data_IF_057783461857
#
_entry.id   IF_057783461857
#
_cell.length_a   1.000
_cell.length_b   1.000
_cell.length_c   1.000
_cell.angle_alpha   90.00
_cell.angle_beta   90.00
_cell.angle_gamma   90.00
#
_symmetry.space_group_name_H-M   'P 1'
#
loop_
_entity.id
_entity.type
_entity.pdbx_description
1 polymer ?
#
# COMPACT_ATOMS: atom_id res chain seq x y z
N UNK A 1 24.56 -18.29 -8.88
CA UNK A 1 23.34 -18.07 -7.79
C UNK A 1 22.87 -16.89 -8.34
N UNK A 2 21.53 -16.99 -7.65
CA UNK A 2 21.43 -15.63 -7.66
C UNK A 2 21.56 -15.12 -6.09
N UNK A 3 21.83 -13.65 -6.26
CA UNK A 3 22.03 -12.98 -4.93
C UNK A 3 20.79 -13.00 -3.80
N UNK A 4 21.56 -12.73 -2.33
CA UNK A 4 20.26 -12.71 -1.35
C UNK A 4 19.43 -11.91 -1.55
N UNK A 5 19.72 -10.52 -1.56
CA UNK A 5 19.24 -8.99 -2.32
C UNK A 5 17.66 -9.66 -3.17
N UNK A 6 18.40 -10.53 -4.34
CA UNK A 6 17.40 -10.58 -5.77
C UNK A 6 16.71 -11.07 -4.74
N UNK A 7 16.86 -12.44 -4.14
CA UNK A 7 15.99 -13.71 -3.41
C UNK A 7 14.56 -13.12 -3.07
N UNK A 8 15.27 -12.04 -2.17
CA UNK A 8 14.66 -11.55 -0.85
C UNK A 8 13.72 -10.81 -2.32
N UNK A 9 13.73 -9.55 -2.90
CA UNK A 9 13.12 -8.96 -4.08
C UNK A 9 11.97 -10.01 -4.79
N UNK A 10 12.48 -11.15 -5.16
CA UNK A 10 11.68 -12.40 -5.74
C UNK A 10 10.59 -12.57 -4.87
N UNK A 11 10.83 -12.91 -3.63
CA UNK A 11 9.79 -12.86 -2.37
C UNK A 11 9.17 -12.39 -2.18
N UNK A 12 9.24 -10.96 -2.18
CA UNK A 12 8.03 -9.78 -1.77
C UNK A 12 7.55 -9.50 -2.94
N UNK A 13 8.29 -9.69 -4.17
CA UNK A 13 7.03 -9.82 -5.07
C UNK A 13 6.23 -11.17 -5.67
N UNK A 14 6.53 -12.01 -5.20
CA UNK A 14 5.51 -13.39 -5.05
C UNK A 14 4.79 -12.85 -4.16
N UNK A 15 4.75 -11.94 -3.22
CA UNK A 15 3.84 -11.90 -1.85
C UNK A 15 2.75 -11.17 -2.58
N UNK A 16 3.71 -9.71 -3.29
CA UNK A 16 2.09 -8.74 -3.60
C UNK A 16 1.49 -9.28 -4.78
N UNK A 17 2.21 -10.09 -5.77
CA UNK A 17 1.57 -10.98 -7.25
C UNK A 17 0.29 -11.91 -6.53
N UNK A 18 0.12 -12.00 -5.31
CA UNK A 18 -1.11 -12.84 -4.52
C UNK A 18 -2.30 -12.04 -4.80
N UNK A 19 -2.17 -10.81 -4.23
CA UNK A 19 -2.78 -9.36 -3.98
C UNK A 19 -3.36 -8.92 -4.99
N UNK A 20 -1.87 -8.72 -6.42
CA UNK A 20 -2.09 -7.99 -7.40
C UNK A 20 -3.37 -8.83 -8.44
N UNK A 21 -3.28 -10.53 -8.42
CA UNK A 21 -3.98 -11.47 -9.18
C UNK A 21 -5.42 -11.31 -8.31
N UNK A 22 -5.57 -11.27 -7.35
CA UNK A 22 -7.02 -11.27 -6.82
C UNK A 22 -7.61 -9.75 -6.84
N UNK A 23 -7.40 -8.68 -6.92
CA UNK A 23 -7.89 -7.84 -7.54
C UNK A 23 -7.94 -7.91 -9.19
N UNK A 24 -7.33 -7.63 -9.43
CA UNK A 24 -7.52 -7.95 -11.17
C UNK A 24 -8.49 -9.33 -11.15
N UNK A 25 -8.46 -10.34 -10.82
CA UNK A 25 -9.75 -11.77 -11.13
C UNK A 25 -11.01 -10.87 -10.55
N UNK A 26 -11.04 -10.17 -9.47
CA UNK A 26 -12.21 -9.51 -8.44
C UNK A 26 -12.60 -8.84 -9.81
N UNK A 27 -11.98 -7.44 -10.32
CA UNK A 27 -12.24 -6.63 -11.51
C UNK A 27 -12.60 -7.20 -12.87
N UNK A 28 -12.23 -8.62 -13.18
CA UNK A 28 -12.48 -9.11 -14.32
C UNK A 28 -13.85 -9.86 -14.26
N UNK A 29 -13.85 -10.53 -13.25
CA UNK A 29 -15.17 -11.55 -12.68
C UNK A 29 -16.35 -11.08 -12.09
N UNK A 30 -15.81 -9.87 -11.18
CA UNK A 30 -17.34 -8.84 -10.69
C UNK A 30 -17.47 -7.70 -11.29
N UNK A 31 -17.01 -6.87 -11.17
CA UNK A 31 -17.35 -5.43 -11.74
C UNK A 31 -17.22 -5.29 -13.24
N UNK A 32 -16.47 -6.25 -14.07
CA UNK A 32 -16.81 -5.56 -15.21
C UNK A 32 -18.12 -6.70 -16.11
N UNK A 33 -18.47 -7.59 -15.67
CA UNK A 33 -19.54 -8.14 -16.03
C UNK A 33 -20.79 -7.70 -15.23
N UNK A 34 -20.69 -7.02 -14.02
CA UNK A 34 -21.92 -6.09 -13.35
C UNK A 34 -21.65 -4.71 -14.37
N UNK A 35 -20.98 -4.20 -14.63
CA UNK A 35 -20.75 -3.07 -15.63
C UNK A 35 -21.73 -3.00 -16.49
N UNK A 36 -21.07 -4.29 -17.44
CA UNK A 36 -22.19 -4.36 -18.36
C UNK A 36 -23.51 -5.13 -18.38
N UNK A 37 -24.04 -5.12 -17.29
CA UNK A 37 -25.32 -5.91 -17.47
C UNK A 37 -26.01 -4.67 -16.74
N UNK A 38 -25.71 -3.78 -15.51
CA UNK A 38 -26.24 -2.83 -15.81
C UNK A 38 -26.61 -1.83 -16.80
N UNK A 39 -25.22 -1.42 -17.59
CA UNK A 39 -25.53 -0.26 -18.56
C UNK A 39 -26.45 -1.17 -20.04
N UNK A 40 -26.36 -2.41 -19.92
CA UNK A 40 -27.13 -2.74 -20.75
C UNK A 40 -28.69 -2.99 -20.38
N UNK A 41 -29.10 -2.91 -19.07
CA UNK A 41 -30.09 -2.93 -18.38
C UNK A 41 -30.93 -1.86 -18.38
N UNK A 42 -30.32 -0.36 -18.49
CA UNK A 42 -30.43 0.69 -18.35
C UNK A 42 -30.64 1.68 -19.97
N UNK A 43 -29.90 0.96 -20.53
CA UNK A 43 -30.54 1.85 -21.93
C UNK A 43 -30.98 0.74 -22.60
N UNK A 44 -31.20 -0.52 -22.39
CA UNK A 44 -32.70 -1.66 -22.88
C UNK A 44 -33.86 -0.60 -22.45
N UNK A 45 -33.84 -0.98 -20.79
CA UNK A 45 -34.99 0.20 -20.28
C UNK A 45 -35.40 1.10 -21.27
N UNK A 46 -34.70 1.87 -21.03
CA UNK A 46 -34.88 2.89 -22.03
C UNK A 46 -35.40 3.43 -23.43
N UNK A 47 -34.83 2.20 -23.56
CA UNK A 47 -34.97 1.83 -25.45
C UNK A 47 -36.40 1.27 -25.71
N UNK A 48 -37.12 0.24 -24.34
CA UNK A 48 -38.26 -0.23 -24.27
C UNK A 48 -39.35 0.93 -23.93
N UNK A 49 -38.92 2.19 -23.31
CA UNK A 49 -39.53 3.07 -22.54
C UNK A 49 -39.62 3.94 -23.43
N UNK A 50 -39.39 4.43 -24.62
CA UNK A 50 -39.24 5.33 -25.72
C UNK A 50 -40.29 5.18 -27.36
N UNK A 51 -41.23 3.80 -27.05
CA UNK A 51 -42.04 3.14 -27.60
C UNK A 51 -41.09 2.48 -28.81
N UNK A 52 -39.95 2.00 -28.76
CA UNK A 52 -39.16 0.84 -29.46
C UNK A 52 -39.97 -0.19 -29.37
N UNK A 53 -40.65 -0.73 -28.54
CA UNK A 53 -41.58 -2.19 -27.98
C UNK A 53 -39.94 -2.46 -28.11
N UNK A 54 -40.04 -3.84 -28.46
CA UNK A 54 -39.28 -5.13 -27.84
C UNK A 54 -37.85 -4.72 -29.10
N UNK A 55 -37.75 -4.23 -30.35
CA UNK A 55 -37.24 -3.90 -31.15
C UNK A 55 -36.00 -2.50 -30.21
N UNK A 56 -36.79 -1.59 -29.82
CA UNK A 56 -35.94 -1.17 -29.10
C UNK A 56 -35.27 -1.22 -27.61
N UNK A 57 -35.98 -2.55 -26.97
CA UNK A 57 -35.27 -2.77 -25.59
C UNK A 57 -33.81 -3.26 -26.75
N UNK A 58 -33.61 -4.25 -27.95
CA UNK A 58 -32.73 -5.02 -27.96
C UNK A 58 -31.57 -3.85 -28.95
N UNK A 59 -31.99 -2.87 -30.01
CA UNK A 59 -31.09 -1.87 -29.71
C UNK A 59 -30.70 -1.46 -28.29
N UNK A 60 -31.51 -0.87 -27.27
CA UNK A 60 -30.70 -0.13 -26.11
C UNK A 60 -29.89 -1.41 -25.54
N UNK A 61 -30.22 -2.63 -25.54
CA UNK A 61 -29.42 -3.21 -24.39
C UNK A 61 -28.33 -3.43 -25.35
N UNK A 62 -28.17 -3.89 -26.96
CA UNK A 62 -26.76 -3.60 -27.91
C UNK A 62 -25.57 -2.33 -27.55
N UNK A 63 -26.39 -1.06 -27.33
CA UNK A 63 -25.88 0.35 -27.36
C UNK A 63 -25.42 -0.26 -25.69
N UNK A 64 -26.05 -0.23 -24.73
CA UNK A 64 -25.52 -0.42 -23.27
C UNK A 64 -24.58 -1.67 -23.31
N UNK A 65 -24.36 -2.53 -23.84
CA UNK A 65 -23.29 -3.36 -23.83
C UNK A 65 -21.54 -2.78 -24.34
N UNK A 66 -22.20 -2.42 -25.74
CA UNK A 66 -21.17 -1.63 -26.22
C UNK A 66 -20.34 0.03 -25.54
N UNK A 67 -21.56 0.71 -24.82
CA UNK A 67 -20.77 1.46 -23.94
C UNK A 67 -20.17 1.18 -22.44
N UNK A 68 -21.00 0.22 -22.07
CA UNK A 68 -20.52 -0.49 -20.85
C UNK A 68 -18.65 -1.19 -21.09
N UNK A 69 -18.66 -1.79 -22.48
CA UNK A 69 -17.21 -2.67 -22.53
C UNK A 69 -16.05 -1.17 -23.10
N UNK A 70 -16.81 0.11 -23.70
CA UNK A 70 -15.64 0.93 -23.68
C UNK A 70 -15.33 1.83 -22.40
N UNK A 71 -16.27 1.93 -20.90
CA UNK A 71 -15.86 2.33 -19.80
C UNK A 71 -15.14 1.26 -19.08
N UNK A 72 -15.79 0.11 -19.11
CA UNK A 72 -14.40 -1.07 -18.82
C UNK A 72 -13.37 -1.18 -19.72
N UNK A 73 -13.16 -0.97 -20.84
CA UNK A 73 -11.82 -0.76 -21.38
C UNK A 73 -10.80 0.19 -20.84
N UNK A 74 -11.37 1.55 -20.13
CA UNK A 74 -10.88 2.73 -20.12
C UNK A 74 -10.34 2.48 -18.40
N UNK A 75 -11.42 1.99 -17.68
CA UNK A 75 -11.03 1.43 -16.05
C UNK A 75 -9.66 0.42 -16.00
N UNK A 76 -10.31 -0.73 -16.71
CA UNK A 76 -8.86 -1.93 -17.18
C UNK A 76 -7.55 -1.35 -17.70
N UNK A 77 -7.79 -0.21 -18.68
CA UNK A 77 -6.53 0.30 -18.96
C UNK A 77 -5.35 0.83 -17.97
N UNK A 78 -6.33 1.41 -17.29
CA UNK A 78 -5.62 2.35 -15.90
C UNK A 78 -5.65 1.92 -14.81
N UNK A 79 -6.24 0.02 -14.52
CA UNK A 79 -6.01 -0.68 -13.45
C UNK A 79 -5.02 -1.52 -13.58
N UNK A 80 -5.05 -2.11 -14.67
CA UNK A 80 -3.83 -3.04 -15.39
C UNK A 80 -2.06 -2.71 -15.15
N UNK A 81 -1.98 -1.67 -15.33
CA UNK A 81 -0.42 -0.92 -15.02
C UNK A 81 -0.32 -0.92 -13.28
N UNK A 82 -0.99 -0.31 -12.95
CA UNK A 82 -1.66 -0.13 -11.58
C UNK A 82 -0.81 -1.05 -10.77
N UNK A 83 -1.73 -2.24 -10.92
CA UNK A 83 -1.63 -3.61 -10.15
C UNK A 83 -0.02 -4.50 -11.00
N UNK A 84 0.87 -3.99 -11.44
CA UNK A 84 2.09 -4.72 -11.87
C UNK A 84 2.94 -4.98 -10.28
N UNK A 85 3.14 -6.10 -10.27
CA UNK A 85 4.08 -6.61 -9.45
C UNK A 85 5.87 -6.12 -9.07
N UNK A 86 6.20 -5.91 -10.56
CA UNK A 86 7.33 -5.47 -10.48
C UNK A 86 7.62 -3.84 -10.47
N UNK A 87 6.05 -3.09 -10.66
CA UNK A 87 5.92 -1.77 -9.98
C UNK A 87 6.24 -1.49 -8.05
N UNK A 88 5.64 -2.38 -7.58
CA UNK A 88 5.40 -2.42 -6.15
C UNK A 88 7.28 -2.87 -5.62
N UNK A 89 8.09 -3.68 -6.54
CA UNK A 89 9.19 -3.89 -6.51
C UNK A 89 10.27 -2.86 -7.14
N UNK A 90 9.99 -2.11 -7.63
CA UNK A 90 10.29 -0.85 -8.02
C UNK A 90 10.69 0.39 -7.24
N UNK A 91 9.51 0.14 -6.43
CA UNK A 91 9.36 1.33 -4.88
C UNK A 91 10.35 0.81 -4.20
N UNK A 92 10.38 -0.42 -3.39
CA UNK A 92 10.91 -1.15 -2.67
C UNK A 92 12.73 -1.07 -3.36
N UNK A 93 12.93 -1.12 -4.13
CA UNK A 93 14.31 -0.86 -4.83
C UNK A 93 14.84 0.88 -4.67
N UNK A 94 13.78 1.33 -5.15
CA UNK A 94 14.43 2.86 -4.79
C UNK A 94 14.29 3.61 -3.46
N UNK A 95 13.70 2.59 -2.11
CA UNK A 95 13.63 3.07 -0.81
C UNK A 95 15.00 2.28 -0.55
N UNK A 96 15.73 1.47 -1.12
CA UNK A 96 16.89 0.48 -0.83
C UNK A 96 18.06 1.53 -1.72
N UNK A 97 18.02 2.24 -2.50
CA UNK A 97 18.55 2.99 -3.67
C UNK A 97 18.99 4.32 -2.57
N UNK A 98 17.72 5.25 -2.07
CA UNK A 98 17.52 6.23 -1.25
C UNK A 98 18.85 6.14 0.06
N UNK A 99 18.81 4.91 0.23
CA UNK A 99 19.95 4.57 1.92
C UNK A 99 21.28 4.43 1.03
N UNK A 100 21.41 4.90 -0.15
CA UNK A 100 23.16 5.09 -0.54
C UNK A 100 24.04 3.72 0.12
N UNK A 101 23.47 2.18 0.16
CA UNK A 101 23.57 1.01 0.20
C UNK A 101 25.21 0.58 -0.78
N UNK A 102 26.07 0.44 -0.09
CA UNK A 102 27.32 -0.38 -0.97
C UNK A 102 26.14 -2.31 -1.44
N UNK A 103 27.41 -2.78 -2.35
CA UNK A 103 27.09 -4.07 -2.42
C UNK A 103 27.08 -5.09 -1.44
N UNK A 104 27.95 -5.16 -0.44
CA UNK A 104 27.79 -6.09 0.86
C UNK A 104 26.88 -5.34 1.85
N UNK A 105 26.77 -4.33 1.91
CA UNK A 105 25.44 -4.19 2.67
C UNK A 105 24.27 -4.42 2.15
N UNK A 106 23.94 -4.10 0.96
CA UNK A 106 22.30 -4.44 -0.02
C UNK A 106 22.39 -6.59 0.42
N UNK A 107 23.69 -7.21 0.02
CA UNK A 107 23.24 -8.49 0.35
C UNK A 107 22.98 -9.29 1.79
N UNK A 108 23.82 -8.07 2.70
CA UNK A 108 23.54 -8.16 4.23
C UNK A 108 21.92 -7.45 3.93
N UNK A 109 21.32 -6.88 3.46
CA UNK A 109 19.71 -6.27 3.97
C UNK A 109 18.88 -7.42 3.65
N UNK A 110 19.27 -8.30 2.02
CA UNK A 110 18.73 -9.54 1.63
C UNK A 110 18.59 -10.41 2.21
N UNK A 111 19.97 -11.04 2.73
CA UNK A 111 19.88 -11.97 3.92
C UNK A 111 19.12 -11.57 5.53
N UNK A 112 18.97 -11.07 5.69
CA UNK A 112 18.38 -10.26 7.07
C UNK A 112 16.95 -9.92 6.84
N UNK A 113 16.56 -9.82 5.71
CA UNK A 113 14.94 -9.94 4.91
C UNK A 113 14.37 -11.23 4.89
N UNK A 114 15.10 -11.80 4.24
CA UNK A 114 14.88 -13.00 4.09
C UNK A 114 14.75 -13.96 5.45
N UNK A 115 15.69 -14.29 5.99
CA UNK A 115 15.75 -14.77 7.32
C UNK A 115 14.71 -14.48 8.22
N UNK A 116 14.15 -12.98 8.32
CA UNK A 116 12.88 -12.49 8.80
C UNK A 116 11.52 -13.23 8.12
N UNK A 117 11.72 -13.02 7.33
CA UNK A 117 10.44 -13.53 6.48
C UNK A 117 10.65 -15.42 6.64
N UNK A 118 11.31 -16.02 6.83
CA UNK A 118 11.71 -17.38 7.35
C UNK A 118 11.09 -17.43 8.56
N UNK A 119 11.29 -17.22 9.98
CA UNK A 119 11.20 -17.41 11.63
C UNK A 119 9.88 -16.48 11.43
N UNK A 120 9.00 -15.59 10.76
CA UNK A 120 7.93 -14.80 10.96
C UNK A 120 8.14 -13.98 12.33
N UNK A 121 8.95 -14.30 13.25
CA UNK A 121 8.81 -13.65 14.31
C UNK A 121 9.91 -12.24 14.15
N UNK A 122 10.13 -11.57 13.20
CA UNK A 122 10.66 -10.31 12.69
C UNK A 122 9.27 -9.71 12.02
N UNK A 123 8.69 -10.48 11.98
CA UNK A 123 7.27 -9.71 10.59
C UNK A 123 5.90 -10.03 11.76
N UNK A 124 5.68 -8.40 11.36
CA UNK A 124 3.95 -8.15 12.01
C UNK A 124 3.14 -7.73 10.36
N UNK A 125 2.31 -8.95 9.79
CA UNK A 125 1.78 -9.00 8.91
C UNK A 125 0.21 -8.08 8.99
N UNK A 126 -0.06 -7.50 8.88
CA UNK A 126 -1.74 -6.94 8.95
C UNK A 126 -2.28 -6.25 7.17
N UNK A 127 -3.49 -6.11 7.67
CA UNK A 127 -4.31 -5.60 6.53
C UNK A 127 -4.64 -3.98 6.51
N UNK A 128 -4.52 -3.14 6.05
CA UNK A 128 -4.41 -1.89 6.01
C UNK A 128 -6.25 -1.51 6.25
N UNK A 129 -6.78 -0.75 7.04
CA UNK A 129 -8.13 -0.66 7.50
C UNK A 129 -9.07 0.70 7.30
N UNK A 130 -7.42 1.59 6.77
CA UNK A 130 -7.76 2.67 6.56
C UNK A 130 -8.89 3.78 5.65
N UNK A 131 -8.85 4.69 5.02
CA UNK A 131 -9.56 5.36 4.37
C UNK A 131 -8.80 5.31 2.95
N UNK A 132 -9.25 5.08 1.80
CA UNK A 132 -8.90 4.03 0.37
C UNK A 132 -7.90 3.24 0.69
N UNK A 133 -7.31 2.33 1.53
CA UNK A 133 -6.87 1.53 1.99
C UNK A 133 -6.74 0.14 1.09
N UNK A 134 -8.06 0.07 0.64
CA UNK A 134 -8.69 -0.97 0.23
C UNK A 134 -8.75 -2.54 0.53
N UNK A 135 -7.85 -2.32 1.72
CA UNK A 135 -7.57 -4.30 2.41
C UNK A 135 -6.63 -4.10 2.11
N UNK A 136 -5.92 -3.46 1.35
CA UNK A 136 -4.18 -3.68 0.63
C UNK A 136 -3.19 -4.26 2.11
N UNK A 137 -2.90 -5.27 1.24
CA UNK A 137 -2.18 -6.29 2.52
C UNK A 137 -0.74 -5.02 2.53
N UNK A 138 -0.13 -5.05 4.36
CA UNK A 138 0.60 -4.56 4.32
C UNK A 138 1.48 -5.62 5.94
N UNK A 139 2.85 -5.11 5.95
CA UNK A 139 3.40 -5.86 7.08
C UNK A 139 4.82 -4.73 7.30
N UNK A 140 4.97 -4.92 8.36
CA UNK A 140 6.46 -4.55 9.25
C UNK A 140 7.22 -5.44 9.16
N UNK A 141 8.69 -5.13 9.01
CA UNK A 141 9.54 -6.24 8.95
C UNK A 141 10.92 -5.61 9.94
N UNK A 142 11.29 -6.21 11.18
CA UNK A 142 12.05 -6.15 11.72
C UNK A 142 13.40 -7.18 11.87
N UNK A 143 14.76 -6.19 11.51
CA UNK A 143 15.63 -7.29 11.73
C UNK A 143 16.71 -6.40 12.45
N UNK A 144 17.93 -7.29 12.69
CA UNK A 144 19.12 -6.45 13.62
C UNK A 144 19.48 -4.95 13.23
N UNK A 145 19.30 -4.60 11.74
CA UNK A 145 20.10 -3.50 11.28
C UNK A 145 18.55 -2.68 10.51
N UNK A 146 17.57 -3.36 10.60
CA UNK A 146 16.79 -2.96 9.64
C UNK A 146 15.55 -2.78 10.53
N UNK A 147 14.86 -1.83 9.96
CA UNK A 147 12.92 -1.81 9.69
C UNK A 147 12.55 -1.57 8.43
N UNK A 148 11.44 -2.02 8.13
CA UNK A 148 10.79 -2.39 7.11
C UNK A 148 9.10 -2.36 6.73
N UNK A 149 8.27 -1.27 6.27
CA UNK A 149 7.27 -1.11 6.39
C UNK A 149 7.00 -1.26 4.67
N UNK A 150 6.25 -1.99 4.59
CA UNK A 150 5.93 -2.19 3.18
C UNK A 150 3.97 -2.60 3.40
N UNK A 151 3.23 -2.22 2.23
CA UNK A 151 1.81 -1.92 1.64
C UNK A 151 1.26 -0.61 2.16
N UNK A 152 2.26 0.16 2.94
CA UNK A 152 1.46 1.43 3.37
C UNK A 152 1.63 3.13 2.17
N UNK A 153 1.43 4.20 2.53
CA UNK A 153 1.51 5.03 1.71
C UNK A 153 2.76 6.18 2.65
N UNK A 154 3.97 6.50 1.43
CA UNK A 154 4.25 5.75 0.87
C UNK A 154 4.59 3.73 0.72
N UNK A 155 4.63 3.03 -0.52
CA UNK A 155 4.94 2.19 -0.54
C UNK A 155 5.31 1.35 0.54
N UNK A 156 6.97 1.09 0.43
CA UNK A 156 7.76 0.86 1.46
C UNK A 156 8.34 2.17 1.59
N UNK A 157 8.66 2.04 3.40
CA UNK A 157 9.70 2.82 4.01
C UNK A 157 10.91 1.77 4.83
N UNK A 158 11.97 1.99 4.19
CA UNK A 158 12.91 1.20 4.78
C UNK A 158 14.05 2.27 5.57
N UNK A 159 14.48 1.73 6.79
CA UNK A 159 15.08 2.44 7.92
C UNK A 159 16.18 1.79 7.99
N UNK A 160 17.80 1.93 7.99
CA UNK A 160 19.17 2.00 8.22
C UNK A 160 18.76 1.97 9.82
N UNK A 161 18.89 1.23 10.69
CA UNK A 161 18.56 1.65 12.46
C UNK A 161 20.11 2.21 13.00
N UNK A 162 21.35 1.56 11.97
CA UNK A 162 22.63 2.72 12.61
C UNK A 162 22.50 4.17 12.42
N UNK A 163 21.18 4.28 11.42
CA UNK A 163 21.24 5.53 11.02
C UNK A 163 20.98 6.86 12.14
N UNK A 164 20.13 6.09 13.07
CA UNK A 164 19.07 6.72 13.87
C UNK A 164 19.28 7.00 15.18
N UNK A 165 19.33 8.76 15.68
CA UNK A 165 19.56 8.66 16.53
C UNK A 165 18.42 8.48 17.37
N UNK A 166 17.46 8.85 17.52
CA UNK A 166 16.12 8.79 18.35
C UNK A 166 14.84 7.73 17.41
N UNK A 167 13.58 7.48 18.40
CA UNK A 167 12.88 6.84 17.82
C UNK A 167 11.42 7.57 18.42
N UNK A 168 10.74 8.07 17.81
CA UNK A 168 9.74 8.56 18.65
C UNK A 168 7.93 7.99 17.78
N UNK A 169 7.22 8.09 19.21
CA UNK A 169 6.15 7.71 18.83
C UNK A 169 5.16 8.94 18.72
N UNK A 170 3.91 8.92 17.89
CA UNK A 170 3.22 9.97 17.78
C UNK A 170 2.16 9.79 17.31
N UNK A 171 1.08 10.55 17.11
CA UNK A 171 -0.25 10.81 16.28
C UNK A 171 -0.66 11.66 16.14
N UNK A 172 -1.47 11.78 14.93
CA UNK A 172 -1.98 13.31 14.18
C UNK A 172 -3.41 12.70 13.81
N UNK A 173 -4.68 13.72 13.97
CA UNK A 173 -6.02 13.97 13.89
C UNK A 173 -5.76 14.14 12.27
N UNK A 174 -6.15 13.25 10.81
CA UNK A 174 -6.42 13.56 10.13
C UNK A 174 -7.90 13.22 9.54
N UNK A 175 -7.98 14.10 7.92
CA UNK A 175 -8.93 13.81 7.52
C UNK A 175 -8.97 14.11 6.25
N UNK A 176 -9.45 12.16 5.72
CA UNK A 176 -9.72 11.80 4.54
C UNK A 176 -10.77 12.35 3.95
N UNK A 177 -10.70 13.01 2.58
CA UNK A 177 -12.23 13.06 2.12
C UNK A 177 -12.20 12.11 0.63
N UNK A 178 -13.53 11.25 0.62
CA UNK A 178 -13.50 10.84 -0.48
C UNK A 178 -14.71 11.24 -1.26
N UNK A 179 -14.73 11.83 -2.93
CA UNK A 179 -15.31 12.65 -3.62
C UNK A 179 -16.32 11.44 -4.04
N UNK A 180 -17.22 11.58 -4.04
CA UNK A 180 -18.59 10.95 -4.48
C UNK A 180 -18.88 11.98 -6.11
N UNK A 181 -19.96 11.47 -6.60
CA UNK A 181 -20.30 12.49 -7.95
C UNK A 181 -21.13 13.55 -7.31
N UNK A 182 -21.81 13.71 -6.17
CA UNK A 182 -22.52 14.76 -5.78
C UNK A 182 -22.23 15.10 -4.32
N UNK A 183 -22.07 13.80 -3.45
CA UNK A 183 -21.32 13.64 -2.22
C UNK A 183 -19.62 14.14 -1.89
N UNK A 184 -20.02 14.58 -0.63
CA UNK A 184 -18.17 14.71 -0.39
C UNK A 184 -18.05 13.91 1.04
N UNK A 185 -17.73 12.85 1.35
CA UNK A 185 -17.45 12.32 2.60
C UNK A 185 -15.92 12.66 3.19
N UNK A 186 -16.33 12.99 4.95
CA UNK A 186 -15.25 13.45 5.16
C UNK A 186 -15.01 12.36 6.08
N UNK A 187 -13.91 11.78 6.16
CA UNK A 187 -13.46 10.54 6.99
C UNK A 187 -12.19 11.11 8.30
N UNK A 188 -12.64 11.24 9.80
CA UNK A 188 -11.98 11.64 11.11
C UNK A 188 -11.42 9.83 11.62
N UNK A 189 -10.10 10.43 10.99
CA UNK A 189 -9.43 9.22 11.52
C UNK A 189 -8.10 9.58 12.25
N UNK A 190 -6.94 9.15 13.35
CA UNK A 190 -6.54 9.58 14.11
C UNK A 190 -5.01 8.54 13.00
N UNK A 191 -3.87 9.16 13.02
CA UNK A 191 -2.77 8.14 12.58
C UNK A 191 -2.05 7.82 13.46
N UNK A 192 -1.89 7.14 13.80
CA UNK A 192 -0.10 6.59 15.33
C UNK A 192 0.96 6.46 14.05
N UNK A 193 1.74 7.14 14.55
CA UNK A 193 2.72 7.07 13.98
C UNK A 193 4.55 6.20 14.47
N UNK A 194 5.44 5.95 13.78
CA UNK A 194 6.98 5.57 14.33
C UNK A 194 7.61 6.34 13.52
N UNK A 195 7.71 8.01 14.30
CA UNK A 195 9.21 8.60 13.80
C UNK A 195 10.62 8.09 13.95
N UNK A 196 11.11 8.21 12.65
CA UNK A 196 12.87 7.70 13.12
C UNK A 196 13.41 9.31 12.87
N UNK A 197 14.55 9.53 13.38
CA UNK A 197 15.68 10.91 13.68
C UNK A 197 16.82 10.38 13.19
N UNK A 198 16.71 10.95 12.30
CA UNK A 198 18.84 10.66 12.22
C UNK A 198 19.67 11.32 13.31
N UNK A 199 20.41 11.00 12.42
CA UNK A 199 22.11 11.53 13.45
C UNK A 199 22.57 12.31 13.15
N UNK A 200 22.40 12.30 11.98
CA UNK A 200 22.80 13.79 10.75
C UNK A 200 21.91 15.05 10.60
N UNK A 201 20.44 14.73 11.32
CA UNK A 201 19.56 15.83 10.87
C UNK A 201 20.10 17.16 11.42
N UNK A 202 20.90 17.60 12.39
CA UNK A 202 21.57 18.80 13.20
C UNK A 202 21.86 19.37 12.22
N UNK A 203 23.07 18.51 11.28
CA UNK A 203 23.95 18.98 10.66
C UNK A 203 23.46 19.42 9.02
N UNK A 204 22.36 18.71 8.60
CA UNK A 204 21.22 19.24 7.66
C UNK A 204 20.37 20.28 8.20
N UNK A 205 20.46 20.83 9.75
CA UNK A 205 19.72 22.07 9.93
C UNK A 205 18.60 22.27 10.32
N UNK A 206 18.86 20.96 10.85
CA UNK A 206 16.68 20.36 11.34
C UNK A 206 17.19 20.65 12.62
N UNK A 207 15.52 21.45 13.66
CA UNK A 207 16.07 21.12 15.07
C UNK A 207 14.89 20.39 15.78
N UNK A 208 15.40 19.77 17.14
CA UNK A 208 14.84 18.84 17.95
C UNK A 208 13.24 18.50 17.99
N UNK A 209 12.65 19.99 17.58
CA UNK A 209 10.72 20.23 17.31
C UNK A 209 10.26 19.69 15.86
N UNK A 210 11.74 19.50 14.97
CA UNK A 210 11.06 19.25 13.25
C UNK A 210 10.77 17.72 13.22
N UNK A 211 9.58 17.71 12.00
CA UNK A 211 9.05 16.18 11.71
C UNK A 211 10.34 15.47 11.79
N UNK A 212 9.67 13.50 11.89
CA UNK A 212 10.75 13.08 11.73
C UNK A 212 11.06 13.06 10.21
N UNK A 213 12.66 12.37 10.21
CA UNK A 213 13.29 12.07 8.81
C UNK A 213 12.36 11.30 8.20
N UNK A 214 12.08 10.01 9.18
CA UNK A 214 10.88 9.40 8.21
C UNK A 214 10.30 8.72 9.45
N UNK A 215 9.14 8.32 8.87
CA UNK A 215 8.24 7.71 9.66
C UNK A 215 6.90 6.88 9.01
N UNK A 216 6.37 5.59 9.60
CA UNK A 216 5.77 4.85 9.98
C UNK A 216 4.13 4.89 10.56
N UNK A 217 3.53 4.92 9.47
CA UNK A 217 1.53 5.16 9.77
C UNK A 217 1.11 3.75 10.06
N UNK A 218 0.27 3.82 11.00
CA UNK A 218 -0.90 2.94 11.61
C UNK A 218 -2.07 3.62 11.63
N UNK A 219 -3.50 3.11 10.83
CA UNK A 219 -4.28 3.40 11.11
C UNK A 219 -5.53 2.89 12.99
N UNK A 220 -4.24 1.94 12.83
CA UNK A 220 -4.87 1.30 14.50
C UNK A 220 -3.40 1.45 15.40
N UNK A 221 -4.23 1.99 17.03
CA UNK A 221 -3.06 2.03 17.59
C UNK A 221 -2.08 0.98 17.91
N UNK A 222 -3.36 -0.19 17.81
CA UNK A 222 -3.05 -1.37 19.10
C UNK A 222 -1.23 -2.01 18.06
N UNK A 223 -1.78 -2.12 16.80
CA UNK A 223 -0.87 -2.13 15.98
C UNK A 223 0.35 -1.50 15.95
N UNK A 224 0.19 -0.02 15.85
CA UNK A 224 1.45 0.70 16.19
C UNK A 224 2.04 0.19 17.44
N UNK A 225 1.23 -0.65 18.54
CA UNK A 225 2.15 -0.28 19.83
C UNK A 225 2.37 -1.84 19.76
N UNK A 226 2.03 -3.00 19.53
CA UNK A 226 2.75 -4.15 18.84
C UNK A 226 3.92 -4.22 18.25
N UNK A 227 3.70 -3.22 17.08
CA UNK A 227 5.13 -2.81 16.57
C UNK A 227 6.62 -2.39 17.83
N UNK A 228 6.30 -1.46 18.35
CA UNK A 228 6.88 -0.51 19.29
C UNK A 228 7.02 -1.57 20.25
N UNK A 229 6.35 -2.00 20.72
CA UNK A 229 6.69 -3.60 21.97
C UNK A 229 8.12 -4.63 21.35
N UNK A 230 7.66 -5.18 19.80
CA UNK A 230 8.60 -5.88 19.02
C UNK A 230 9.83 -5.28 19.16
N UNK A 231 10.17 -3.67 18.44
CA UNK A 231 11.26 -2.63 18.72
C UNK A 231 11.83 -2.88 19.88
N UNK A 232 11.28 -2.31 21.09
CA UNK A 232 11.89 -2.59 22.60
C UNK A 232 12.18 -3.96 22.97
N UNK A 233 11.52 -4.43 22.44
CA UNK A 233 12.26 -6.13 22.78
C UNK A 233 13.57 -6.96 22.23
N UNK A 234 13.64 -6.23 21.20
CA UNK A 234 14.85 -6.12 20.38
C UNK A 234 16.08 -4.90 20.88
N UNK A 235 15.71 -4.40 21.91
CA UNK A 235 16.99 -3.35 22.79
C UNK A 235 16.43 -2.28 22.00
N UNK A 236 15.57 -1.51 21.07
CA UNK A 236 15.54 -0.21 20.53
C UNK A 236 15.03 0.42 21.68
N UNK A 237 15.01 1.69 22.20
CA UNK A 237 14.75 2.98 22.60
C UNK A 237 13.48 3.84 22.00
N UNK A 238 12.46 3.69 22.05
CA UNK A 238 11.04 4.09 21.89
C UNK A 238 10.70 5.45 22.91
N UNK A 239 10.67 6.16 22.34
CA UNK A 239 10.26 7.26 23.13
C UNK A 239 8.91 7.38 22.68
N UNK A 240 7.86 7.85 23.35
CA UNK A 240 6.45 8.66 23.56
C UNK A 240 6.27 10.25 23.10
N UNK A 241 5.76 10.38 22.11
CA UNK A 241 5.42 11.72 22.32
C UNK A 241 4.66 12.24 23.16
N UNK A 242 4.81 13.33 24.23
CA UNK A 242 3.60 13.47 24.95
C UNK A 242 2.94 14.21 24.41
#
# INVERSE_FOLDING_TARGET
MTSTYQAWLNKDREWISAYCSRTRKSSLTKVVPLTLLLTALVLGGMGLLNGGGVSGLVTGVIGGLVFGLVICGIYLAILMPSLSPARYTQKLEQSVRELSMDETERELLGTEMLAALEDDKGVVSYQMTGPNSKGTPARVILTPHYILQEGSTPYAVLIRLSDIAEIRTGSERKIATTHGGSSKTHHYFTLYSIGFYRKDRFERGLEGNDLPDSAMGFFQEELRNDVVKRMRDGGLRVTSAE
#
